data_IF_820963179672
#
_entry.id   IF_820963179672
#
_cell.length_a   1.000
_cell.length_b   1.000
_cell.length_c   1.000
_cell.angle_alpha   90.00
_cell.angle_beta   90.00
_cell.angle_gamma   90.00
#
_symmetry.space_group_name_H-M   'P 1'
#
loop_
_entity.id
_entity.type
_entity.pdbx_description
1 polymer ?
#
# COMPACT_ATOMS: atom_id res chain seq x y z
N UNK A 1 17.47 -27.41 5.74
CA UNK A 1 17.05 -26.57 6.58
C UNK A 1 18.43 -25.35 6.51
N UNK A 2 18.81 -24.79 5.18
CA UNK A 2 20.09 -23.99 5.00
C UNK A 2 19.63 -22.64 4.84
N UNK A 3 18.48 -22.64 3.86
CA UNK A 3 17.35 -21.25 2.96
C UNK A 3 17.55 -20.46 4.23
N UNK A 4 17.33 -20.85 5.55
CA UNK A 4 16.71 -19.64 6.84
C UNK A 4 18.35 -18.81 6.98
N UNK A 5 19.35 -19.89 7.31
CA UNK A 5 20.52 -19.32 7.58
C UNK A 5 21.15 -18.44 7.04
N UNK A 6 21.18 -18.38 5.25
CA UNK A 6 21.50 -17.41 4.61
C UNK A 6 20.64 -16.40 4.45
N UNK A 7 19.31 -16.49 4.88
CA UNK A 7 18.17 -15.27 4.83
C UNK A 7 18.47 -14.07 5.90
N UNK A 8 18.95 -15.16 6.89
CA UNK A 8 19.31 -14.85 8.67
C UNK A 8 20.40 -13.89 8.26
N UNK A 9 21.70 -14.27 7.69
CA UNK A 9 22.91 -13.71 7.53
C UNK A 9 22.74 -13.10 6.82
N UNK A 10 22.37 -12.49 5.36
CA UNK A 10 22.02 -11.09 4.35
C UNK A 10 21.01 -9.96 5.09
N UNK A 11 20.16 -10.74 6.36
CA UNK A 11 19.51 -9.26 6.85
C UNK A 11 20.36 -9.28 7.88
N UNK A 12 21.33 -9.32 8.85
CA UNK A 12 21.95 -8.96 9.72
C UNK A 12 23.11 -8.17 9.08
N UNK A 13 24.04 -8.10 7.65
CA UNK A 13 24.96 -7.74 6.70
C UNK A 13 23.85 -6.75 6.04
N UNK A 14 23.19 -6.86 5.89
CA UNK A 14 21.98 -5.49 5.74
C UNK A 14 21.77 -4.45 6.82
N UNK A 15 21.68 -5.08 7.56
CA UNK A 15 21.31 -3.97 8.98
C UNK A 15 22.53 -3.58 9.20
N UNK A 16 23.93 -4.04 9.39
CA UNK A 16 25.14 -3.86 10.01
C UNK A 16 25.61 -2.25 8.68
N UNK A 17 25.15 -2.78 7.07
CA UNK A 17 25.11 -1.47 6.25
C UNK A 17 24.38 -0.80 6.31
N UNK A 18 23.17 -0.76 7.48
CA UNK A 18 22.96 0.11 7.27
C UNK A 18 22.86 1.02 8.23
N UNK A 19 23.22 0.77 9.46
CA UNK A 19 24.16 1.25 10.90
C UNK A 19 25.58 2.28 10.40
N UNK A 20 25.77 2.01 9.38
CA UNK A 20 27.11 2.24 9.17
C UNK A 20 27.44 3.22 7.89
N UNK A 21 26.02 3.42 7.56
CA UNK A 21 26.18 4.62 6.49
C UNK A 21 26.20 6.37 7.07
N UNK A 22 26.93 7.04 6.48
CA UNK A 22 27.19 8.23 6.95
C UNK A 22 25.76 9.22 7.00
N UNK A 23 25.30 10.10 7.88
CA UNK A 23 24.54 10.76 8.79
C UNK A 23 23.61 11.26 7.40
N UNK A 24 24.79 12.24 6.70
CA UNK A 24 24.83 12.83 5.67
C UNK A 24 23.21 11.76 4.46
N UNK A 25 23.64 10.35 4.05
CA UNK A 25 23.04 9.88 3.17
C UNK A 25 21.70 9.23 4.69
N UNK A 26 21.92 9.14 5.60
CA UNK A 26 20.81 8.39 6.09
C UNK A 26 19.84 9.79 6.10
N UNK A 27 19.97 11.14 6.46
CA UNK A 27 19.06 11.89 6.11
C UNK A 27 18.28 12.43 4.99
N UNK A 28 19.34 11.91 3.95
CA UNK A 28 19.00 12.22 2.38
C UNK A 28 18.35 11.26 1.90
N UNK A 29 17.90 9.44 2.84
CA UNK A 29 16.96 8.76 2.28
C UNK A 29 15.61 8.99 3.00
N UNK A 30 16.01 9.16 4.55
CA UNK A 30 15.08 10.13 5.35
C UNK A 30 13.90 11.02 4.41
N UNK A 31 14.97 11.96 4.68
CA UNK A 31 14.27 13.42 3.25
C UNK A 31 13.11 12.72 2.09
N UNK A 32 14.12 12.01 1.27
CA UNK A 32 13.33 11.18 0.14
C UNK A 32 12.44 10.34 0.63
N UNK A 33 12.30 9.77 1.67
CA UNK A 33 11.26 9.33 1.71
C UNK A 33 9.76 9.95 2.73
N UNK A 34 10.22 10.64 3.27
CA UNK A 34 9.22 11.66 3.90
C UNK A 34 9.00 12.89 2.55
N UNK A 35 9.88 12.52 1.50
CA UNK A 35 8.77 13.64 -0.09
C UNK A 35 7.83 12.62 -0.59
N UNK A 36 8.54 11.20 -1.05
CA UNK A 36 7.26 10.48 -1.06
C UNK A 36 5.89 10.30 -0.31
N UNK A 37 6.47 10.17 1.22
CA UNK A 37 4.93 10.26 1.48
C UNK A 37 3.87 11.26 1.44
N UNK A 38 4.73 12.77 1.13
CA UNK A 38 3.95 14.07 1.49
C UNK A 38 3.46 13.88 -0.12
N UNK A 39 3.87 13.68 -1.72
CA UNK A 39 3.86 13.95 -2.48
C UNK A 39 2.38 12.45 -3.09
N UNK A 40 2.91 11.64 -2.19
CA UNK A 40 1.79 10.55 -2.10
C UNK A 40 0.12 10.86 -1.67
N UNK A 41 0.61 11.18 0.05
CA UNK A 41 -0.70 11.85 0.38
C UNK A 41 -1.26 12.84 -0.01
N UNK A 42 -0.90 14.00 -0.93
CA UNK A 42 -1.34 14.78 -1.91
C UNK A 42 -2.56 14.38 -3.11
N UNK A 43 -1.85 13.31 -3.21
CA UNK A 43 -2.44 12.17 -4.42
C UNK A 43 -3.79 11.34 -3.97
N UNK A 44 -3.55 10.92 -3.16
CA UNK A 44 -4.65 9.56 -2.81
C UNK A 44 -5.80 10.78 -1.72
N UNK A 45 -7.08 10.55 -1.87
CA UNK A 45 -8.30 11.12 -1.10
C UNK A 45 -9.14 10.49 -1.02
N UNK A 46 -9.65 10.27 0.44
CA UNK A 46 -10.39 9.49 0.97
C UNK A 46 -11.80 10.44 1.28
N UNK A 47 -13.15 9.80 0.85
CA UNK A 47 -14.24 10.83 1.00
C UNK A 47 -14.67 10.34 2.14
N UNK A 48 -15.69 11.57 2.68
CA UNK A 48 -16.31 11.06 3.91
C UNK A 48 -17.24 9.97 4.10
N UNK A 49 -18.24 9.35 2.79
CA UNK A 49 -18.14 8.09 3.16
C UNK A 49 -18.00 7.17 3.35
N UNK A 50 -16.41 7.27 2.33
CA UNK A 50 -15.70 6.13 2.85
C UNK A 50 -15.03 6.28 4.58
N UNK A 51 -14.79 7.36 4.83
CA UNK A 51 -14.39 7.48 5.94
C UNK A 51 -15.41 6.93 6.94
N UNK A 52 -16.57 7.26 6.96
CA UNK A 52 -17.38 6.98 7.54
C UNK A 52 -17.76 5.62 7.56
N UNK A 53 -17.47 4.78 6.55
CA UNK A 53 -18.01 3.30 6.16
C UNK A 53 -16.62 2.36 7.08
N UNK A 54 -15.50 2.79 6.69
CA UNK A 54 -14.50 2.39 7.42
C UNK A 54 -14.51 2.66 8.80
N UNK A 55 -14.70 3.63 9.38
CA UNK A 55 -14.96 3.67 11.00
C UNK A 55 -16.20 2.65 11.33
N UNK A 56 -17.27 2.97 10.78
CA UNK A 56 -18.51 2.20 11.44
C UNK A 56 -18.18 0.34 11.25
N UNK A 57 -17.46 0.16 10.70
CA UNK A 57 -16.58 -1.53 10.48
C UNK A 57 -15.42 -1.66 10.93
N UNK A 58 -14.83 -0.67 11.91
CA UNK A 58 -13.74 -0.52 12.40
C UNK A 58 -12.55 -1.48 11.69
N UNK A 59 -12.38 -0.82 10.09
CA UNK A 59 -11.51 -0.97 9.27
C UNK A 59 -10.46 -0.11 8.87
N UNK A 60 -9.72 0.02 10.25
CA UNK A 60 -8.91 1.50 9.71
C UNK A 60 -7.81 0.86 9.05
N UNK A 61 -7.49 0.06 8.43
CA UNK A 61 -6.11 -0.43 7.65
C UNK A 61 -7.18 -1.17 6.13
N UNK A 62 -6.49 -0.39 4.86
CA UNK A 62 -6.71 -0.82 4.21
C UNK A 62 -5.60 -0.82 3.13
N UNK A 63 -5.52 -2.05 2.04
CA UNK A 63 -4.61 -2.24 0.99
C UNK A 63 -4.98 -1.42 -0.50
N UNK A 64 -4.01 -1.06 -1.19
CA UNK A 64 -4.24 -1.07 -2.63
C UNK A 64 -2.98 -1.85 -3.25
N UNK A 65 -3.47 -2.66 -3.94
CA UNK A 65 -2.99 -3.91 -4.88
C UNK A 65 -3.65 -4.43 -5.69
N UNK A 66 -2.39 -4.82 -6.77
CA UNK A 66 -3.17 -5.39 -8.39
C UNK A 66 -3.65 -6.81 -7.42
N UNK A 67 -4.93 -7.01 -7.64
CA UNK A 67 -5.32 -8.56 -7.68
C UNK A 67 -5.05 -9.46 -7.92
N UNK A 68 -4.57 -11.15 -7.15
CA UNK A 68 -4.43 -11.95 -7.56
C UNK A 68 -5.65 -12.74 -7.48
N UNK A 69 -6.55 -13.31 -8.74
CA UNK A 69 -7.23 -13.93 -8.71
C UNK A 69 -6.83 -15.64 -8.50
N UNK A 70 -7.11 -16.29 -7.57
CA UNK A 70 -7.01 -18.21 -7.88
C UNK A 70 -8.29 -18.98 -7.64
N UNK A 71 -8.13 -19.60 -8.68
CA UNK A 71 -8.94 -20.65 -8.41
C UNK A 71 -8.76 -21.74 -9.19
N UNK A 72 -9.07 -22.94 -8.21
CA UNK A 72 -7.81 -24.18 -8.46
C UNK A 72 -6.13 -24.17 -8.91
N UNK A 73 -5.87 -24.03 -10.23
CA UNK A 73 -4.86 -23.98 -10.50
C UNK A 73 -4.73 -22.67 -11.19
N UNK A 74 -5.64 -22.23 -11.88
CA UNK A 74 -5.45 -20.97 -12.71
C UNK A 74 -5.42 -19.12 -11.75
N UNK A 75 -4.94 -18.64 -12.36
CA UNK A 75 -4.56 -17.42 -11.81
C UNK A 75 -4.70 -16.39 -13.00
N UNK A 76 -5.82 -15.27 -12.77
CA UNK A 76 -6.10 -14.05 -13.55
C UNK A 76 -5.69 -12.90 -12.14
N UNK A 77 -4.63 -12.22 -13.26
CA UNK A 77 -3.86 -10.50 -13.01
C UNK A 77 -4.83 -9.75 -13.57
N UNK A 78 -5.00 -8.87 -13.16
CA UNK A 78 -5.93 -7.54 -13.41
C UNK A 78 -5.02 -6.71 -13.11
N UNK A 79 -4.90 -6.19 -14.09
CA UNK A 79 -3.37 -4.94 -14.33
C UNK A 79 -4.24 -3.18 -14.42
N UNK A 80 -5.40 -3.65 -13.40
CA UNK A 80 -5.54 -2.26 -12.25
C UNK A 80 -5.65 -2.42 -10.98
N UNK A 81 -5.33 -1.72 -9.83
CA UNK A 81 -5.46 -1.92 -8.72
C UNK A 81 -6.34 -1.84 -8.01
N UNK A 82 -6.66 -2.36 -7.28
CA UNK A 82 -7.96 -2.53 -6.11
C UNK A 82 -7.90 -2.57 -4.65
N UNK A 83 -8.95 -2.03 -4.13
CA UNK A 83 -8.82 -2.18 -2.26
C UNK A 83 -9.16 -3.01 -1.76
N UNK A 84 -8.53 -3.34 -0.50
CA UNK A 84 -9.33 -4.33 0.20
C UNK A 84 -9.02 -3.52 1.61
N UNK A 85 -9.80 -3.59 2.54
CA UNK A 85 -10.24 -3.29 3.82
C UNK A 85 -9.83 -4.32 4.69
N UNK A 86 -8.26 -4.54 4.53
CA UNK A 86 -7.64 -5.53 5.29
C UNK A 86 -6.05 -4.98 5.62
N UNK A 87 -5.04 -5.64 6.88
CA UNK A 87 -4.13 -5.33 6.34
C UNK A 87 -3.38 -6.73 5.87
N UNK A 88 -1.91 -5.96 5.14
CA UNK A 88 -1.45 -6.88 4.32
C UNK A 88 -0.68 -7.97 5.30
N UNK A 89 -0.65 -9.44 4.58
CA UNK A 89 -0.09 -10.24 5.49
C UNK A 89 1.74 -10.14 5.52
N UNK A 90 2.56 -9.01 4.33
CA UNK A 90 3.82 -8.68 4.19
C UNK A 90 3.62 -6.99 4.59
N UNK A 91 4.00 -6.62 5.24
CA UNK A 91 3.62 -4.86 4.85
C UNK A 91 4.81 -4.60 4.89
N UNK A 92 6.41 -5.13 4.66
CA UNK A 92 7.52 -4.91 4.08
C UNK A 92 7.30 -4.25 2.43
N UNK A 93 6.28 -4.93 1.80
CA UNK A 93 6.11 -5.26 0.26
C UNK A 93 5.21 -3.88 -0.05
N UNK A 94 5.11 -2.56 1.01
CA UNK A 94 3.93 -1.72 1.18
C UNK A 94 4.70 -0.46 1.32
N UNK A 95 4.51 0.79 0.60
CA UNK A 95 4.63 1.76 1.40
C UNK A 95 2.90 2.32 2.56
N UNK A 96 3.65 2.89 3.64
CA UNK A 96 2.34 3.03 4.68
C UNK A 96 2.13 4.30 4.55
N UNK A 97 0.83 5.51 3.90
CA UNK A 97 0.56 6.23 4.48
C UNK A 97 -0.59 6.54 5.25
N UNK A 98 -0.28 7.11 6.38
CA UNK A 98 -1.76 7.66 7.55
C UNK A 98 -2.86 8.84 7.13
N UNK A 99 -3.66 8.56 6.47
CA UNK A 99 -4.52 9.60 6.31
C UNK A 99 -5.94 9.59 7.60
N UNK A 100 -5.82 10.76 7.70
CA UNK A 100 -7.82 10.61 8.98
C UNK A 100 -7.53 9.34 9.40
N UNK A 101 -6.65 9.08 10.47
CA UNK A 101 -6.45 8.37 11.55
C UNK A 101 -6.69 6.18 10.85
N UNK A 102 -6.24 6.34 9.22
CA UNK A 102 -6.69 5.36 7.85
C UNK A 102 -4.97 5.32 7.50
N UNK A 103 -4.71 3.63 7.61
CA UNK A 103 -3.75 3.29 7.21
C UNK A 103 -4.02 2.61 5.92
N UNK A 104 -3.14 3.35 4.82
CA UNK A 104 -3.16 3.01 3.82
C UNK A 104 -2.21 2.27 3.22
N UNK A 105 -2.11 0.91 2.73
CA UNK A 105 -0.87 0.21 2.21
C UNK A 105 -0.84 -0.17 1.07
N UNK A 106 -0.09 0.91 0.42
CA UNK A 106 0.51 0.85 -1.28
C UNK A 106 1.53 0.27 -1.69
N UNK A 107 0.76 -1.33 -2.13
CA UNK A 107 1.85 -2.15 -2.75
C UNK A 107 3.22 -1.39 -3.35
N UNK A 108 4.49 -1.71 -3.65
CA UNK A 108 5.06 -1.03 -4.02
C UNK A 108 5.74 -1.47 -5.63
N UNK A 109 4.81 -2.47 -5.86
CA UNK A 109 3.89 -2.80 -7.25
C UNK A 109 3.44 -2.04 -7.99
N UNK A 110 2.86 -0.75 -7.25
CA UNK A 110 1.86 -0.12 -7.85
C UNK A 110 2.49 1.10 -8.29
N UNK A 111 2.19 1.65 -9.18
CA UNK A 111 2.66 3.21 -9.87
C UNK A 111 1.59 4.02 -9.10
N UNK A 112 1.69 5.06 -8.56
CA UNK A 112 1.14 6.30 -8.59
C UNK A 112 0.90 7.05 -10.05
N UNK A 113 -0.62 7.36 -10.15
CA UNK A 113 -0.74 8.10 -11.55
C UNK A 113 -0.58 9.18 -10.83
N UNK A 114 -0.32 10.55 -12.31
CA UNK A 114 0.18 11.85 -12.20
C UNK A 114 -1.53 12.57 -11.69
N UNK A 115 -2.35 11.94 -11.93
CA UNK A 115 -3.91 12.41 -10.75
C UNK A 115 -4.59 12.08 -10.05
N UNK A 116 -5.37 12.47 -9.03
CA UNK A 116 -5.69 12.32 -7.84
C UNK A 116 -6.48 10.71 -8.15
N UNK A 117 -6.20 9.73 -6.86
CA UNK A 117 -6.62 8.66 -6.50
C UNK A 117 -7.94 8.49 -5.54
N UNK A 118 -8.72 8.35 -5.45
CA UNK A 118 -10.15 8.52 -5.06
C UNK A 118 -10.59 7.13 -4.51
N UNK A 119 -10.69 7.49 -2.99
CA UNK A 119 -11.15 6.13 -2.07
C UNK A 119 -12.50 6.47 -1.61
N UNK A 120 -13.66 5.55 -2.22
CA UNK A 120 -14.92 6.03 -2.30
C UNK A 120 -15.79 4.68 -2.22
N UNK A 121 -17.30 4.55 -1.42
CA UNK A 121 -17.89 3.63 -0.82
C UNK A 121 -19.25 3.73 -2.14
N UNK A 122 -18.97 3.05 -3.01
CA UNK A 122 -20.19 2.22 -4.18
C UNK A 122 -21.53 1.55 -3.41
N UNK A 123 -22.69 1.92 -3.79
CA UNK A 123 -23.02 0.81 -3.65
C UNK A 123 -24.14 0.28 -5.00
N UNK A 124 -24.27 -0.84 -4.34
CA UNK A 124 -24.72 -1.82 -5.80
C UNK A 124 -25.82 -2.98 -5.15
N UNK A 125 -27.06 -2.81 -5.43
CA UNK A 125 -28.17 -3.80 -4.56
C UNK A 125 -28.46 -3.61 -3.16
N UNK A 126 -27.97 -2.44 -2.84
CA UNK A 126 -27.68 -2.60 -1.37
C UNK A 126 -26.74 -3.03 -0.60
N UNK A 127 -25.52 -3.76 -1.17
CA UNK A 127 -24.30 -3.55 -1.02
C UNK A 127 -23.26 -2.52 -0.82
N UNK A 128 -22.71 -2.14 0.07
CA UNK A 128 -21.55 -0.96 -0.06
C UNK A 128 -20.39 -1.39 0.00
N UNK A 129 -19.67 -1.28 -0.90
CA UNK A 129 -18.05 -1.84 -1.48
C UNK A 129 -17.21 -0.44 -1.27
N UNK A 130 -16.06 -0.42 -0.84
CA UNK A 130 -15.29 -0.03 -0.98
C UNK A 130 -14.03 0.38 -2.22
N UNK A 131 -14.08 0.97 -2.68
CA UNK A 131 -13.50 1.19 -3.98
C UNK A 131 -12.31 1.87 -4.34
N UNK A 132 -11.91 2.05 -5.41
CA UNK A 132 -10.67 2.70 -5.70
C UNK A 132 -10.83 3.47 -7.30
N UNK A 133 -10.64 4.68 -7.27
CA UNK A 133 -10.73 4.86 -8.73
C UNK A 133 -9.58 5.81 -9.09
N UNK A 134 -8.71 6.20 -10.77
CA UNK A 134 -7.67 7.34 -11.15
C UNK A 134 -6.71 6.52 -11.43
N UNK A 135 -6.72 5.24 -11.21
CA UNK A 135 -5.99 4.36 -11.50
C UNK A 135 -5.89 4.00 -13.08
N UNK A 136 -5.39 3.56 -14.11
CA UNK A 136 -5.51 3.08 -15.29
C UNK A 136 -4.84 1.83 -15.95
N UNK A 137 -4.41 0.79 -16.52
CA UNK A 137 -3.79 -0.36 -16.86
C UNK A 137 -2.25 0.19 -16.98
N UNK A 138 -2.10 1.21 -16.68
CA UNK A 138 -0.52 1.34 -17.52
C UNK A 138 0.28 2.08 -15.98
N UNK A 139 -0.64 2.25 -15.09
CA UNK A 139 0.10 2.47 -13.45
C UNK A 139 0.12 1.33 -12.74
#
# INVERSE_FOLDING_TARGET
MVISGIINQLRNDIRRITLNLPRSINEIILKRRNRLSRDVANIIKITDAAKNYLHKKNKLNVCIEYPEYRTGNDCAFVQVPEIFAKKPKKEEDYNIISLDEINIFLSKLVNLPDNDVIIDVASFLGIKILTVSGFNSKD
#
